data_IF_099877900261
#
_entry.id   IF_099877900261
#
_cell.length_a   1.000
_cell.length_b   1.000
_cell.length_c   1.000
_cell.angle_alpha   90.00
_cell.angle_beta   90.00
_cell.angle_gamma   90.00
#
_symmetry.space_group_name_H-M   'P 1'
#
loop_
_entity.id
_entity.type
_entity.pdbx_description
1 polymer ?
#
# COMPACT_ATOMS: atom_id res chain seq x y z
N UNK A 1 11.54 15.78 -11.47
CA UNK A 1 10.85 15.11 -10.21
C UNK A 1 9.61 14.79 -9.71
N UNK A 2 9.51 13.63 -10.10
CA UNK A 2 8.12 13.09 -10.28
C UNK A 2 7.51 12.71 -8.37
N UNK A 3 6.94 13.04 -7.98
CA UNK A 3 6.64 13.36 -6.60
C UNK A 3 5.04 11.99 -6.48
N UNK A 4 5.32 10.86 -6.52
CA UNK A 4 4.52 9.84 -5.69
C UNK A 4 3.69 10.36 -4.21
N UNK A 5 2.77 10.81 -4.37
CA UNK A 5 2.53 11.23 -3.32
C UNK A 5 1.52 9.98 -2.62
N UNK A 6 1.48 10.06 -1.05
CA UNK A 6 0.58 9.61 -0.49
C UNK A 6 -0.61 10.63 -0.23
N UNK A 7 -1.86 9.97 -0.46
CA UNK A 7 -3.11 10.56 -0.33
C UNK A 7 -3.64 10.79 0.99
N UNK A 8 -2.84 11.57 2.42
CA UNK A 8 -3.80 11.44 3.58
C UNK A 8 -5.37 12.42 3.07
N UNK A 9 -6.42 11.46 3.13
CA UNK A 9 -7.44 12.28 3.47
C UNK A 9 -7.99 12.33 4.95
N UNK A 10 -7.42 13.70 5.49
CA UNK A 10 -7.67 14.02 6.55
C UNK A 10 -8.21 15.75 6.19
N UNK A 11 -9.88 15.64 6.07
CA UNK A 11 -10.75 17.19 5.55
C UNK A 11 -10.30 18.32 6.73
N UNK A 12 -10.31 19.52 5.87
CA UNK A 12 -10.54 20.92 6.15
C UNK A 12 -9.60 21.96 6.89
N UNK A 13 -8.88 22.43 6.40
CA UNK A 13 -8.70 23.62 6.68
C UNK A 13 -7.17 24.52 6.89
N UNK A 14 -7.25 25.74 5.69
CA UNK A 14 -6.19 26.74 5.55
C UNK A 14 -5.06 26.85 6.52
N UNK A 15 -3.38 26.57 5.89
CA UNK A 15 -2.53 26.63 6.54
C UNK A 15 -1.69 26.13 5.52
N UNK A 16 -0.85 27.19 4.45
CA UNK A 16 0.43 26.32 3.65
C UNK A 16 1.49 26.38 4.89
N UNK A 17 1.97 24.86 5.18
CA UNK A 17 2.82 24.80 5.17
C UNK A 17 3.33 22.76 4.59
N UNK A 18 3.83 23.23 3.81
CA UNK A 18 4.80 21.81 3.12
C UNK A 18 4.87 21.48 4.29
N UNK A 19 4.37 20.00 4.66
CA UNK A 19 5.02 19.26 5.61
C UNK A 19 5.16 17.78 5.38
N UNK A 20 6.13 17.69 4.13
CA UNK A 20 6.71 15.95 4.21
C UNK A 20 6.40 15.06 5.39
N UNK A 21 4.62 14.79 5.08
CA UNK A 21 4.18 14.12 6.18
C UNK A 21 4.78 12.55 5.90
N UNK A 22 5.58 12.23 6.20
CA UNK A 22 6.43 10.80 5.94
C UNK A 22 5.12 10.04 7.29
N UNK A 23 4.72 9.02 6.52
CA UNK A 23 3.81 8.26 7.61
C UNK A 23 5.34 7.82 8.84
N UNK A 24 4.35 8.81 9.94
CA UNK A 24 5.10 8.72 11.29
C UNK A 24 4.86 7.03 11.65
N UNK A 25 5.24 6.51 12.30
CA UNK A 25 4.88 5.21 12.89
C UNK A 25 4.32 5.58 14.32
N UNK A 26 3.02 5.23 14.20
CA UNK A 26 2.38 4.73 15.14
C UNK A 26 3.17 3.98 16.45
N UNK A 27 3.21 4.51 17.67
CA UNK A 27 3.62 3.38 18.73
C UNK A 27 2.16 2.29 18.63
N UNK A 28 1.15 1.97 17.92
CA UNK A 28 0.40 0.80 17.74
C UNK A 28 0.78 -0.22 16.72
N UNK A 29 1.01 -1.09 16.91
CA UNK A 29 1.81 -1.94 16.44
C UNK A 29 0.47 -2.75 15.14
N UNK A 30 -0.62 -2.93 15.74
CA UNK A 30 -1.27 -3.04 14.28
C UNK A 30 -1.86 -2.16 13.35
N UNK A 31 -1.72 -0.71 13.48
CA UNK A 31 -1.84 0.23 12.95
C UNK A 31 -0.43 -0.10 11.69
N UNK A 32 0.75 -0.01 12.74
CA UNK A 32 1.62 -0.05 11.40
C UNK A 32 1.89 -1.32 10.78
N UNK A 33 1.46 -2.77 11.21
CA UNK A 33 1.69 -3.79 10.37
C UNK A 33 0.48 -3.51 9.03
N UNK A 34 -1.07 -3.18 9.90
CA UNK A 34 -2.13 -2.64 8.63
C UNK A 34 -1.11 -1.53 7.37
N UNK A 35 -0.52 -0.57 7.57
CA UNK A 35 0.24 0.01 7.08
C UNK A 35 1.14 -0.70 5.71
N UNK A 36 2.03 -1.63 6.40
CA UNK A 36 2.75 -2.30 5.82
C UNK A 36 2.32 -3.73 4.94
N UNK A 37 1.29 -3.93 5.15
CA UNK A 37 0.15 -5.21 5.00
C UNK A 37 -0.49 -4.49 3.57
N UNK A 38 -0.85 -3.08 3.64
CA UNK A 38 -1.54 -2.62 2.73
C UNK A 38 -1.30 -1.98 1.58
N UNK A 39 0.24 -2.23 1.50
CA UNK A 39 1.19 -1.11 0.45
C UNK A 39 0.64 -2.40 -0.96
N UNK A 40 1.12 -3.35 -0.91
CA UNK A 40 0.61 -4.33 -1.70
C UNK A 40 -0.72 -3.84 -2.75
N UNK A 41 -1.65 -3.99 -1.79
CA UNK A 41 -3.15 -3.34 -2.25
C UNK A 41 -2.98 -2.13 -2.73
N UNK A 42 -1.72 -0.73 -2.25
CA UNK A 42 -2.34 0.61 -2.92
C UNK A 42 -1.44 -0.22 -3.93
N UNK A 43 -0.64 -0.65 -4.39
CA UNK A 43 0.55 -0.67 -6.12
C UNK A 43 -1.02 -1.36 -6.97
N UNK A 44 -1.46 -2.42 -6.23
CA UNK A 44 -2.74 -2.96 -7.00
C UNK A 44 -3.54 -1.92 -7.93
N UNK A 45 -4.06 -1.17 -6.90
CA UNK A 45 -4.97 -0.08 -6.88
C UNK A 45 -4.78 0.78 -8.27
N UNK A 46 -3.23 1.14 -7.73
CA UNK A 46 -2.68 1.94 -8.89
C UNK A 46 -2.57 1.49 -10.54
N UNK A 47 -2.20 -0.02 -10.21
CA UNK A 47 -2.12 -0.90 -11.90
C UNK A 47 -3.59 -0.69 -12.24
N UNK A 48 -4.67 -1.11 -11.37
CA UNK A 48 -5.56 -1.23 -12.66
C UNK A 48 -6.18 0.04 -12.84
N UNK A 49 -5.71 1.30 -12.30
CA UNK A 49 -6.58 2.76 -12.08
C UNK A 49 -5.22 2.81 -13.86
N UNK A 50 -4.59 2.86 -13.78
CA UNK A 50 -2.63 2.93 -14.91
C UNK A 50 -3.57 2.06 -16.33
N UNK A 51 -3.87 1.05 -15.81
CA UNK A 51 -4.78 -0.24 -16.83
C UNK A 51 -5.77 0.47 -17.95
N UNK A 52 -6.42 1.05 -16.81
CA UNK A 52 -7.87 1.61 -17.18
C UNK A 52 -7.40 2.66 -18.25
N UNK A 53 -6.77 3.53 -17.88
CA UNK A 53 -6.67 5.22 -18.40
C UNK A 53 -5.42 4.89 -19.56
N UNK A 54 -4.19 4.08 -19.38
CA UNK A 54 -3.58 4.22 -20.30
C UNK A 54 -3.27 2.84 -20.83
N UNK A 55 -4.04 1.72 -21.50
CA UNK A 55 -4.02 0.15 -21.85
C UNK A 55 -2.64 -0.08 -22.85
N UNK A 56 -1.79 1.09 -23.09
CA UNK A 56 -0.88 0.40 -24.05
C UNK A 56 0.43 0.13 -22.76
N UNK A 57 0.28 0.90 -21.59
CA UNK A 57 1.06 0.52 -20.33
C UNK A 57 0.57 -0.87 -19.88
N UNK A 58 -0.19 -1.53 -19.93
CA UNK A 58 -0.68 -2.51 -19.10
C UNK A 58 -0.17 -3.94 -18.94
N UNK A 59 0.75 -4.30 -20.30
CA UNK A 59 1.47 -5.51 -19.93
C UNK A 59 3.12 -4.86 -19.31
N UNK A 60 3.82 -3.54 -19.64
CA UNK A 60 4.67 -3.63 -18.77
C UNK A 60 4.91 -2.99 -17.26
N UNK A 61 3.50 -2.60 -16.92
CA UNK A 61 2.81 -2.30 -15.59
C UNK A 61 2.68 -3.74 -14.91
N UNK A 62 1.93 -4.80 -15.59
CA UNK A 62 1.59 -5.81 -15.11
C UNK A 62 3.38 -6.89 -14.92
N UNK A 63 4.26 -6.87 -15.91
CA UNK A 63 5.54 -7.12 -15.31
C UNK A 63 6.11 -6.52 -14.43
N UNK A 64 6.47 -5.69 -14.09
CA UNK A 64 7.15 -4.58 -13.57
C UNK A 64 6.23 -4.83 -11.73
N UNK A 65 5.04 -5.35 -11.70
CA UNK A 65 4.56 -5.40 -10.90
C UNK A 65 4.71 -6.76 -9.99
N UNK A 66 4.99 -7.81 -10.70
CA UNK A 66 5.11 -9.33 -10.72
C UNK A 66 6.87 -9.29 -10.55
N UNK A 67 7.42 -8.51 -10.95
CA UNK A 67 8.81 -8.18 -10.45
C UNK A 67 9.07 -7.51 -9.00
N UNK A 68 8.23 -6.30 -8.94
CA UNK A 68 8.52 -6.50 -7.08
C UNK A 68 7.91 -7.04 -6.60
N UNK A 69 6.76 -7.89 -6.45
CA UNK A 69 6.00 -9.03 -5.98
C UNK A 69 7.28 -9.92 -5.25
N UNK A 70 7.48 -10.64 -6.57
CA UNK A 70 9.10 -11.80 -6.44
C UNK A 70 10.34 -10.57 -5.33
N UNK A 71 10.53 -9.44 -5.61
CA UNK A 71 11.56 -8.80 -4.63
C UNK A 71 11.47 -8.82 -3.17
N UNK A 72 9.93 -8.73 -3.13
CA UNK A 72 9.01 -8.61 -2.02
C UNK A 72 8.49 -9.94 -0.78
N UNK A 73 8.53 -11.31 -1.26
CA UNK A 73 8.45 -12.21 -1.53
C UNK A 73 8.25 -12.58 0.29
N UNK A 74 9.51 -12.77 0.64
CA UNK A 74 9.17 -13.22 1.75
C UNK A 74 8.45 -11.68 2.89
N UNK A 75 8.71 -10.40 2.48
CA UNK A 75 8.21 -9.99 3.32
C UNK A 75 7.00 -9.77 3.29
N UNK A 76 6.10 -10.07 2.03
CA UNK A 76 4.92 -10.07 1.72
C UNK A 76 4.16 -11.25 2.84
N UNK A 77 4.89 -12.65 2.86
CA UNK A 77 4.46 -13.69 3.26
C UNK A 77 4.01 -13.04 4.82
N UNK A 78 5.63 -13.03 5.33
CA UNK A 78 6.08 -12.72 6.89
C UNK A 78 4.53 -11.57 6.99
N UNK A 79 4.80 -10.58 6.12
CA UNK A 79 3.37 -9.29 6.95
C UNK A 79 2.28 -10.18 6.68
N UNK A 80 1.94 -11.27 6.10
CA UNK A 80 0.30 -11.65 5.76
C UNK A 80 0.36 -12.73 7.25
N UNK A 81 1.26 -13.72 7.69
CA UNK A 81 1.25 -14.37 8.52
C UNK A 81 0.75 -13.90 9.84
N UNK A 82 1.92 -12.27 10.17
CA UNK A 82 1.44 -11.81 11.55
C UNK A 82 -0.04 -10.92 11.83
N UNK A 83 -0.58 -10.76 10.23
CA UNK A 83 -1.86 -10.01 10.04
C UNK A 83 -2.79 -11.20 10.46
N UNK A 84 -2.66 -12.62 9.99
CA UNK A 84 -4.03 -13.52 10.15
C UNK A 84 -3.55 -13.90 12.09
N UNK A 85 -2.31 -14.06 12.13
CA UNK A 85 -1.94 -14.12 13.36
C UNK A 85 -2.67 -13.36 14.40
N UNK A 86 -2.51 -12.27 14.24
CA UNK A 86 -3.13 -10.87 14.82
C UNK A 86 -4.86 -10.97 14.76
N UNK A 87 -5.36 -11.24 13.33
CA UNK A 87 -6.89 -11.86 13.91
C UNK A 87 -7.44 -13.26 14.43
N UNK A 88 -6.19 -14.05 14.53
CA UNK A 88 -6.73 -15.15 15.55
C UNK A 88 -5.86 -14.62 16.82
N UNK A 89 -5.63 -13.78 17.13
CA UNK A 89 -5.36 -13.87 18.83
C UNK A 89 -6.58 -12.81 19.28
N UNK A 90 -7.02 -12.23 18.95
CA UNK A 90 -8.08 -10.57 18.60
C UNK A 90 -9.49 -11.94 18.40
N UNK A 91 -9.44 -13.26 18.25
CA UNK A 91 -10.70 -13.95 18.47
C UNK A 91 -10.70 -14.90 19.39
N UNK A 92 -11.92 -15.09 19.93
CA UNK A 92 -12.34 -16.46 20.68
C UNK A 92 -12.41 -18.00 20.60
N UNK A 93 -13.07 -17.64 19.23
CA UNK A 93 -13.03 -19.30 18.47
C UNK A 93 -13.01 -19.18 16.82
N UNK A 94 -12.89 -20.33 16.43
CA UNK A 94 -12.68 -20.27 15.06
C UNK A 94 -13.75 -19.59 14.33
N UNK A 95 -15.01 -19.42 14.39
CA UNK A 95 -16.33 -18.53 14.24
C UNK A 95 -16.29 -17.47 14.25
N UNK A 96 -15.61 -16.58 15.39
CA UNK A 96 -15.46 -15.51 15.26
C UNK A 96 -14.41 -15.01 14.61
N UNK A 97 -13.12 -15.83 14.62
CA UNK A 97 -11.69 -15.77 13.42
C UNK A 97 -12.67 -15.26 11.85
N UNK A 98 -13.19 -16.55 11.41
CA UNK A 98 -13.92 -16.45 10.34
C UNK A 98 -14.72 -14.90 10.15
N UNK A 99 -15.11 -14.75 10.95
CA UNK A 99 -16.10 -13.37 10.81
C UNK A 99 -15.06 -12.05 10.72
N UNK A 100 -14.09 -12.25 11.82
CA UNK A 100 -12.68 -10.75 11.86
C UNK A 100 -12.35 -10.96 10.47
N UNK A 101 -12.05 -12.21 10.40
CA UNK A 101 -11.05 -12.20 8.74
C UNK A 101 -12.16 -11.89 7.42
N UNK A 102 -13.57 -11.92 7.40
CA UNK A 102 -13.95 -11.91 5.88
C UNK A 102 -14.30 -10.01 6.45
N UNK A 103 -15.09 -9.26 7.54
CA UNK A 103 -14.91 -8.35 7.21
C UNK A 103 -13.76 -7.32 7.34
N UNK A 104 -12.76 -8.12 7.41
CA UNK A 104 -11.33 -7.65 7.34
C UNK A 104 -10.87 -7.44 5.93
N UNK A 105 -10.87 -8.67 5.56
CA UNK A 105 -10.74 -8.76 3.53
C UNK A 105 -12.02 -7.94 2.76
N UNK A 106 -13.01 -7.76 3.38
CA UNK A 106 -13.99 -6.46 2.88
C UNK A 106 -13.60 -5.11 2.98
N UNK A 107 -12.77 -4.85 4.22
CA UNK A 107 -12.72 -3.54 4.60
C UNK A 107 -11.17 -3.36 3.26
N UNK A 108 -10.09 -4.67 3.26
CA UNK A 108 -9.04 -4.14 2.49
C UNK A 108 -9.64 -3.66 0.58
N UNK A 109 -10.64 -4.87 0.87
CA UNK A 109 -11.41 -4.35 -1.05
C UNK A 109 -11.78 -3.06 -0.92
N UNK A 110 -12.66 -2.18 -0.02
CA UNK A 110 -13.18 -1.05 0.07
C UNK A 110 -12.03 -0.06 -0.57
N UNK A 111 -11.18 -0.46 0.62
CA UNK A 111 -9.75 0.62 0.76
C UNK A 111 -9.53 0.74 -0.77
N UNK A 112 -9.44 -0.66 -1.10
CA UNK A 112 -8.83 -0.55 -2.81
C UNK A 112 -9.37 0.10 -3.94
N UNK A 113 -10.81 -0.21 -3.66
CA UNK A 113 -11.01 0.46 -4.33
C UNK A 113 -11.52 1.80 -4.60
N UNK A 114 -11.49 2.35 -3.34
CA UNK A 114 -11.53 3.61 -2.77
C UNK A 114 -10.39 4.21 -3.67
N UNK A 115 -9.12 3.74 -3.28
CA UNK A 115 -8.11 4.40 -3.81
C UNK A 115 -7.68 4.22 -4.67
N UNK A 116 -8.42 3.66 -5.87
CA UNK A 116 -8.47 3.13 -7.53
C UNK A 116 -9.06 4.42 -7.74
N UNK A 117 -9.99 4.57 -7.20
CA UNK A 117 -11.29 6.06 -7.27
C UNK A 117 -10.73 7.11 -7.19
N UNK A 118 -9.80 7.69 -6.10
CA UNK A 118 -9.05 8.95 -6.25
C UNK A 118 -7.75 9.07 -6.60
N UNK A 119 -7.22 7.67 -7.78
CA UNK A 119 -5.99 8.10 -8.58
C UNK A 119 -6.83 8.09 -10.20
N UNK A 120 -8.10 7.92 -10.03
CA UNK A 120 -8.92 7.78 -11.08
C UNK A 120 -9.68 9.61 -11.37
N UNK A 121 -9.96 10.21 -10.05
CA UNK A 121 -10.03 11.66 -9.71
C UNK A 121 -8.69 12.46 -10.26
N UNK A 122 -7.82 12.03 -10.34
CA UNK A 122 -6.86 12.86 -10.50
C UNK A 122 -6.54 13.69 -12.11
N UNK A 123 -5.87 14.63 -12.13
CA UNK A 123 -6.28 15.12 -14.21
C UNK A 123 -5.34 14.13 -14.82
N UNK A 124 -6.34 14.41 -15.63
CA UNK A 124 -5.97 13.29 -16.92
C UNK A 124 -4.19 13.27 -17.13
N UNK A 125 -3.92 14.14 -17.65
CA UNK A 125 -2.28 14.44 -17.82
C UNK A 125 -1.40 14.06 -16.92
N UNK A 126 -1.98 14.61 -15.57
CA UNK A 126 -1.05 13.80 -14.33
C UNK A 126 -1.12 12.55 -14.37
N UNK A 127 -2.31 11.74 -14.08
CA UNK A 127 -2.51 10.59 -14.18
C UNK A 127 -1.38 9.85 -15.65
N UNK A 128 -2.02 10.58 -16.58
CA UNK A 128 -1.32 9.37 -17.62
C UNK A 128 0.26 9.47 -17.54
N UNK A 129 1.14 10.64 -17.02
CA UNK A 129 2.40 10.85 -16.53
C UNK A 129 2.72 10.04 -15.90
N UNK A 130 1.77 9.64 -14.56
CA UNK A 130 2.23 8.94 -13.59
C UNK A 130 2.29 6.96 -13.99
N UNK A 131 1.28 7.06 -14.93
CA UNK A 131 1.15 5.74 -15.31
C UNK A 131 2.28 5.70 -16.47
N UNK A 132 2.86 5.98 -16.87
CA UNK A 132 4.12 6.19 -18.08
C UNK A 132 5.34 5.67 -17.29
N UNK A 133 5.26 6.21 -16.17
CA UNK A 133 6.27 6.30 -15.04
C UNK A 133 6.35 5.07 -13.79
N UNK A 134 5.09 4.70 -13.68
CA UNK A 134 4.56 3.64 -12.82
C UNK A 134 5.65 2.36 -12.70
N UNK A 135 6.04 1.41 -14.32
CA UNK A 135 6.28 0.37 -14.36
C UNK A 135 7.99 0.76 -13.71
N UNK A 136 8.98 2.21 -14.20
CA UNK A 136 9.86 1.91 -13.97
C UNK A 136 10.18 2.46 -12.23
N UNK A 137 8.99 2.99 -11.53
CA UNK A 137 9.07 3.31 -10.22
C UNK A 137 9.28 1.86 -9.42
N UNK A 138 8.62 0.90 -9.34
CA UNK A 138 8.40 -0.36 -9.13
C UNK A 138 9.37 -1.40 -9.56
N UNK A 139 10.38 -0.95 -10.52
CA UNK A 139 11.40 -1.26 -10.45
C UNK A 139 12.68 -0.62 -9.97
N UNK A 140 12.60 0.24 -9.01
CA UNK A 140 13.70 1.19 -8.73
C UNK A 140 13.45 0.97 -7.24
N UNK A 141 14.44 1.43 -6.52
CA UNK A 141 14.89 1.26 -5.65
C UNK A 141 13.71 1.88 -4.08
N UNK A 142 13.22 2.73 -5.05
CA UNK A 142 11.75 3.43 -4.69
C UNK A 142 11.05 2.85 -4.23
N UNK A 143 10.72 1.98 -4.87
CA UNK A 143 8.86 0.94 -4.47
C UNK A 143 9.70 -0.29 -3.30
N UNK A 144 11.22 -0.02 -2.70
CA UNK A 144 11.52 -0.79 -1.96
C UNK A 144 10.62 -0.49 -0.64
N UNK A 145 9.79 -1.08 0.20
CA UNK A 145 9.06 -1.55 0.81
C UNK A 145 9.74 -0.66 2.10
N UNK A 146 11.17 -1.21 2.62
CA UNK A 146 12.19 -0.74 3.66
C UNK A 146 11.89 0.62 3.95
N UNK A 147 12.61 0.81 2.50
CA UNK A 147 12.53 2.27 1.98
C UNK A 147 11.64 3.38 2.34
N UNK A 148 10.59 2.99 1.81
CA UNK A 148 9.13 3.63 1.72
C UNK A 148 8.68 3.98 3.41
N UNK A 149 8.85 2.75 4.24
CA UNK A 149 8.60 2.72 5.18
C UNK A 149 9.22 1.94 6.67
N UNK A 150 10.64 2.82 6.86
CA UNK A 150 11.34 2.06 7.97
C UNK A 150 10.77 2.27 9.48
N UNK A 151 9.54 3.07 9.72
CA UNK A 151 9.66 3.35 10.75
C UNK A 151 8.58 2.40 11.40
N UNK A 152 7.48 1.99 10.41
CA UNK A 152 6.94 0.75 10.24
C UNK A 152 7.18 -0.25 10.33
N UNK A 153 8.68 -1.03 9.58
CA UNK A 153 9.20 -1.94 9.81
C UNK A 153 9.83 -2.28 10.85
N UNK A 154 10.47 -1.06 12.01
CA UNK A 154 11.36 -1.33 12.69
C UNK A 154 10.13 -1.33 14.13
N UNK A 155 8.79 -0.74 13.78
CA UNK A 155 7.88 -1.07 14.77
C UNK A 155 7.22 -2.25 14.65
N UNK A 156 6.95 -3.21 13.42
CA UNK A 156 6.58 -4.21 13.50
C UNK A 156 8.00 -5.29 13.77
N UNK A 157 9.16 -5.37 13.27
CA UNK A 157 10.06 -6.41 13.04
C UNK A 157 10.98 -5.96 14.27
N UNK A 158 11.19 -4.87 14.97
CA UNK A 158 11.93 -4.27 15.49
C UNK A 158 13.31 -3.33 14.93
N UNK A 159 14.17 -3.11 15.95
CA UNK A 159 15.57 -2.80 14.95
C UNK A 159 16.37 -3.33 14.26
N UNK A 160 16.19 -5.17 14.05
CA UNK A 160 16.72 -5.87 13.28
C UNK A 160 15.64 -5.81 12.34
N UNK A 161 16.44 -5.73 10.72
CA UNK A 161 15.77 -6.23 9.53
C UNK A 161 15.70 -7.67 9.40
N UNK A 162 14.48 -8.64 8.99
CA UNK A 162 14.39 -9.55 8.96
C UNK A 162 15.15 -10.56 7.83
#
# INVERSE_FOLDING_TARGET
MSRFFPVSLTGVAAGLCCSLAGAQATGDYPANLATLYNERHRLVAFKDACSRVLPQVRRDTQKAYEEWVDRHEDVLENLEDRFLLMIKQASRDEKEYTRNYGKYQGAVMQERQAQKEAFLKLPKEELIKECKEFPAYLRSPRSDMYNMYPEEFNAVYGKKKP
#
